data_IF_225189218518
#
_entry.id   IF_225189218518
#
_cell.length_a   1.000
_cell.length_b   1.000
_cell.length_c   1.000
_cell.angle_alpha   90.00
_cell.angle_beta   90.00
_cell.angle_gamma   90.00
#
_symmetry.space_group_name_H-M   'P 1'
#
loop_
_entity.id
_entity.type
_entity.pdbx_description
1 polymer ?
#
# COMPACT_ATOMS: atom_id res chain seq x y z
N UNK A 1 5.63 -29.07 9.13
CA UNK A 1 7.00 -27.96 8.25
C UNK A 1 6.72 -26.86 9.19
N UNK A 2 7.06 -26.28 10.42
CA UNK A 2 7.51 -25.20 11.12
C UNK A 2 7.14 -24.11 10.22
N UNK A 3 6.37 -22.99 10.17
CA UNK A 3 6.69 -21.47 10.04
C UNK A 3 5.96 -20.77 10.99
N UNK A 4 6.43 -19.98 12.06
CA UNK A 4 5.64 -19.00 12.60
C UNK A 4 5.26 -17.95 12.17
N UNK A 5 3.77 -18.15 12.35
CA UNK A 5 3.05 -16.72 11.70
C UNK A 5 3.55 -15.93 12.83
N UNK A 6 4.24 -14.38 11.69
CA UNK A 6 5.27 -13.68 12.76
C UNK A 6 4.26 -12.66 13.37
N UNK A 7 4.60 -12.51 14.84
CA UNK A 7 3.42 -11.59 15.80
C UNK A 7 3.64 -9.99 15.16
N UNK A 8 2.76 -9.32 15.38
CA UNK A 8 2.49 -8.00 15.55
C UNK A 8 2.92 -7.29 16.57
N UNK A 9 3.99 -6.46 16.20
CA UNK A 9 4.60 -4.98 16.95
C UNK A 9 4.28 -3.69 15.62
N UNK A 10 3.63 -3.11 16.44
CA UNK A 10 3.28 -1.57 15.34
C UNK A 10 4.19 -0.51 15.45
N UNK A 11 5.89 -0.91 15.82
CA UNK A 11 6.61 -0.06 16.11
C UNK A 11 7.94 0.12 15.57
N UNK A 12 8.29 -1.34 15.01
CA UNK A 12 9.28 -1.91 13.97
C UNK A 12 9.52 -2.38 12.78
N UNK A 13 8.80 -1.29 11.76
CA UNK A 13 9.30 -2.07 10.40
C UNK A 13 8.70 -3.28 10.00
N UNK A 14 7.73 -4.20 10.84
CA UNK A 14 7.52 -5.12 10.82
C UNK A 14 6.73 -5.72 9.61
N UNK A 15 6.46 -6.94 8.94
CA UNK A 15 6.38 -7.11 7.83
C UNK A 15 4.36 -7.79 8.73
N UNK A 16 3.24 -7.09 7.99
CA UNK A 16 1.80 -7.80 7.97
C UNK A 16 1.38 -9.00 7.14
N UNK A 17 0.50 -9.66 8.12
CA UNK A 17 0.03 -10.75 7.04
C UNK A 17 -1.59 -10.07 6.13
N UNK A 18 -1.24 -11.13 5.16
CA UNK A 18 -2.61 -11.05 4.33
C UNK A 18 -4.21 -10.32 5.01
N UNK A 19 -4.14 -11.34 5.93
CA UNK A 19 -5.57 -11.35 6.77
C UNK A 19 -5.33 -9.66 7.60
N UNK A 20 -4.12 -9.43 7.97
CA UNK A 20 -4.56 -8.30 8.87
C UNK A 20 -4.48 -6.99 8.38
N UNK A 21 -3.24 -7.48 6.92
CA UNK A 21 -3.88 -6.05 5.95
C UNK A 21 -5.21 -5.68 5.84
N UNK A 22 -5.91 -6.76 5.19
CA UNK A 22 -7.16 -6.72 4.82
C UNK A 22 -7.90 -6.34 5.95
N UNK A 23 -8.03 -6.34 7.47
CA UNK A 23 -8.50 -6.02 8.49
C UNK A 23 -8.31 -4.09 8.97
N UNK A 24 -6.96 -3.84 8.85
CA UNK A 24 -6.75 -2.59 8.85
C UNK A 24 -7.36 -1.74 8.01
N UNK A 25 -7.12 -2.28 6.80
CA UNK A 25 -7.45 -1.82 5.63
C UNK A 25 -8.94 -1.80 4.58
N UNK A 26 -9.63 -2.42 5.09
CA UNK A 26 -11.17 -2.93 4.68
C UNK A 26 -10.91 -3.16 3.51
N UNK A 27 -9.90 -3.62 2.81
CA UNK A 27 -9.64 -4.29 1.47
C UNK A 27 -9.98 -5.67 1.84
N UNK A 28 -10.55 -6.14 0.79
CA UNK A 28 -10.58 -7.93 0.53
C UNK A 28 -9.33 -8.29 0.78
N UNK A 29 -8.77 -9.74 0.86
CA UNK A 29 -7.49 -9.95 0.41
C UNK A 29 -7.02 -10.20 -0.75
N UNK A 30 -8.51 -10.32 -1.47
CA UNK A 30 -8.06 -10.56 -3.25
C UNK A 30 -7.74 -9.15 -3.73
N UNK A 31 -8.14 -8.25 -3.37
CA UNK A 31 -7.53 -6.73 -3.83
C UNK A 31 -6.59 -6.34 -3.15
N UNK A 32 -5.59 -6.85 -2.28
CA UNK A 32 -4.28 -6.64 -1.75
C UNK A 32 -3.74 -7.72 -2.55
N UNK A 33 -4.07 -8.54 -2.76
CA UNK A 33 -3.32 -9.50 -3.91
C UNK A 33 -3.23 -9.24 -4.83
N UNK A 34 -4.15 -8.71 -5.66
CA UNK A 34 -4.41 -8.12 -7.19
C UNK A 34 -2.79 -7.09 -7.33
N UNK A 35 -3.37 -6.07 -5.90
CA UNK A 35 -2.10 -4.68 -6.05
C UNK A 35 -0.60 -5.70 -5.71
N UNK A 36 -0.53 -6.54 -5.44
CA UNK A 36 1.27 -7.21 -5.18
C UNK A 36 1.43 -7.95 -6.63
N UNK A 37 0.31 -8.46 -7.28
CA UNK A 37 0.59 -9.17 -8.93
C UNK A 37 0.90 -7.65 -9.90
N UNK A 38 0.15 -6.96 -9.81
CA UNK A 38 0.30 -5.60 -10.58
C UNK A 38 1.39 -4.72 -10.25
N UNK A 39 1.76 -5.11 -9.27
CA UNK A 39 2.84 -4.23 -8.68
C UNK A 39 2.76 -2.76 -8.25
N UNK A 40 1.67 -2.43 -7.31
CA UNK A 40 0.83 -1.40 -7.28
C UNK A 40 1.79 -1.37 -5.61
N UNK A 41 1.91 -2.48 -4.66
CA UNK A 41 2.46 -3.22 -3.73
C UNK A 41 3.88 -4.19 -3.78
N UNK A 42 4.34 -4.07 -3.00
CA UNK A 42 5.34 -4.66 -2.53
C UNK A 42 5.21 -6.04 -2.18
N UNK A 43 5.97 -7.02 -2.15
CA UNK A 43 5.54 -8.73 -1.63
C UNK A 43 5.83 -8.81 -0.60
N UNK A 44 6.14 -7.93 0.44
CA UNK A 44 6.15 -7.53 1.82
C UNK A 44 4.98 -6.17 2.46
N UNK A 45 4.22 -6.87 2.82
CA UNK A 45 3.26 -5.79 3.41
C UNK A 45 3.37 -5.06 4.68
N UNK A 46 4.44 -3.70 4.77
CA UNK A 46 4.84 -3.50 5.42
C UNK A 46 4.27 -2.03 5.66
N UNK A 47 4.29 -0.85 6.83
CA UNK A 47 3.66 0.06 6.98
C UNK A 47 3.50 0.97 6.02
N UNK A 48 4.21 0.82 4.84
CA UNK A 48 4.55 1.80 3.50
C UNK A 48 3.06 1.43 2.62
N UNK A 49 3.09 -0.40 2.77
CA UNK A 49 2.07 -0.83 1.63
C UNK A 49 0.86 -0.45 2.65
N UNK A 50 0.48 -0.39 4.19
CA UNK A 50 -1.01 -0.15 4.56
C UNK A 50 -1.56 1.23 4.28
N UNK A 51 -0.46 2.39 4.27
CA UNK A 51 -0.42 3.89 3.89
C UNK A 51 -1.13 3.69 2.74
N UNK A 52 -0.60 2.67 1.18
CA UNK A 52 -1.04 2.56 0.13
C UNK A 52 -2.51 2.04 -0.16
N UNK A 53 -2.69 0.88 1.18
CA UNK A 53 -3.60 0.69 1.21
C UNK A 53 -4.59 1.51 1.55
N UNK A 54 -4.39 2.02 2.53
CA UNK A 54 -5.50 3.02 3.22
C UNK A 54 -6.35 3.97 2.36
N UNK A 55 -4.96 4.53 1.40
CA UNK A 55 -4.96 5.86 0.56
C UNK A 55 -5.92 4.61 -0.60
N UNK A 56 -5.69 3.57 -1.22
CA UNK A 56 -7.12 3.53 -1.99
C UNK A 56 -8.02 3.25 -1.26
N UNK A 57 -8.46 2.52 -0.29
CA UNK A 57 -9.68 2.73 0.06
C UNK A 57 -10.36 3.69 -0.12
N UNK A 58 -9.68 4.67 0.80
CA UNK A 58 -10.36 6.05 0.15
C UNK A 58 -10.83 6.47 -0.80
N UNK A 59 -9.82 6.49 -1.59
CA UNK A 59 -9.70 7.01 -3.56
C UNK A 59 -11.00 6.51 -4.08
N UNK A 60 -11.28 4.68 -3.79
CA UNK A 60 -12.28 4.11 -4.00
C UNK A 60 -13.48 4.96 -2.97
N UNK A 61 -13.84 4.67 -1.94
CA UNK A 61 -14.67 4.88 -1.19
C UNK A 61 -15.48 5.78 -1.06
N UNK A 62 -14.51 7.35 -1.23
CA UNK A 62 -14.72 8.79 -1.20
C UNK A 62 -15.09 9.41 -2.18
N UNK A 63 -14.22 8.85 -3.21
CA UNK A 63 -14.42 9.39 -4.58
C UNK A 63 -14.96 8.71 -5.77
N UNK A 64 -15.32 7.49 -5.94
CA UNK A 64 -15.81 6.73 -6.27
C UNK A 64 -14.97 6.54 -8.11
N UNK A 65 -13.86 6.19 -8.02
CA UNK A 65 -12.80 6.71 -8.89
C UNK A 65 -12.75 5.24 -9.00
N UNK A 66 -12.39 4.20 -9.92
CA UNK A 66 -12.35 2.90 -10.55
C UNK A 66 -11.06 2.63 -10.68
N UNK A 67 -10.45 1.53 -10.41
CA UNK A 67 -9.31 1.02 -10.77
C UNK A 67 -8.10 1.71 -11.51
N UNK A 68 -8.75 1.88 -12.75
CA UNK A 68 -7.57 2.65 -13.51
C UNK A 68 -7.26 4.13 -13.39
N UNK A 69 -8.20 4.93 -12.53
CA UNK A 69 -8.29 6.30 -12.42
C UNK A 69 -7.50 6.34 -10.69
N UNK A 70 -7.21 5.19 -10.23
CA UNK A 70 -6.87 4.44 -8.66
C UNK A 70 -5.52 4.61 -9.14
N UNK A 71 -4.49 3.58 -9.87
CA UNK A 71 -3.53 3.37 -10.08
C UNK A 71 -3.00 4.80 -10.82
N UNK A 72 -3.42 5.51 -11.89
CA UNK A 72 -2.88 6.75 -12.25
C UNK A 72 -2.94 7.91 -11.08
N UNK A 73 -3.37 8.25 -10.23
CA UNK A 73 -3.65 9.10 -9.27
C UNK A 73 -2.18 8.62 -8.27
N UNK A 74 -1.92 7.37 -8.18
CA UNK A 74 -0.83 6.92 -7.34
C UNK A 74 0.40 6.92 -7.82
N UNK A 75 0.10 6.68 -9.52
CA UNK A 75 1.67 6.95 -10.15
C UNK A 75 2.41 8.40 -10.10
N UNK A 76 1.06 9.46 -10.37
CA UNK A 76 1.33 10.90 -10.72
C UNK A 76 1.53 11.30 -9.09
N UNK A 77 0.94 10.79 -8.20
CA UNK A 77 1.40 11.56 -6.29
C UNK A 77 3.12 10.90 -6.26
N UNK A 78 3.41 9.59 -6.92
CA UNK A 78 5.24 8.68 -6.91
C UNK A 78 6.05 9.76 -7.57
N UNK A 79 5.50 10.18 -8.60
CA UNK A 79 6.05 11.34 -9.51
C UNK A 79 6.38 12.88 -9.12
N UNK A 80 5.17 13.25 -8.22
CA UNK A 80 5.58 14.30 -7.62
C UNK A 80 6.55 14.51 -6.35
N UNK A 81 5.98 13.12 -5.84
CA UNK A 81 7.53 13.17 -4.59
C UNK A 81 8.72 12.98 -4.96
N UNK A 82 9.20 12.09 -6.20
CA UNK A 82 10.52 11.96 -6.68
C UNK A 82 10.88 13.44 -6.92
N UNK A 83 9.99 13.98 -7.74
CA UNK A 83 10.68 15.86 -8.10
C UNK A 83 10.29 16.53 -7.33
N UNK A 84 9.84 16.34 -5.95
CA UNK A 84 10.23 17.36 -5.01
C UNK A 84 11.48 16.88 -4.36
N UNK A 85 11.89 15.90 -4.32
CA UNK A 85 13.30 15.03 -3.37
C UNK A 85 14.16 15.93 -4.45
N UNK A 86 14.09 15.85 -5.56
CA UNK A 86 14.45 15.81 -6.42
C UNK A 86 15.10 17.67 -6.20
N UNK A 87 14.27 18.41 -5.86
CA UNK A 87 14.35 19.81 -5.86
C UNK A 87 14.71 20.20 -4.67
N UNK A 88 14.76 19.25 -3.39
CA UNK A 88 15.14 19.57 -2.07
C UNK A 88 16.80 18.78 -2.19
N UNK A 89 17.26 17.80 -3.07
CA UNK A 89 18.50 17.70 -2.87
C UNK A 89 19.54 18.18 -4.40
N UNK A 90 19.24 19.31 -4.32
CA UNK A 90 19.72 20.29 -5.02
C UNK A 90 20.07 21.40 -4.58
N UNK A 91 19.82 21.63 -3.49
CA UNK A 91 20.37 22.66 -2.49
C UNK A 91 20.84 22.29 -1.25
#
# INVERSE_FOLDING_TARGET
MNDPLPIHDPGDGGTYSLEVAARITGLSSETIVHYQETGVLGRSLDDESLRTLRRIGHLRDAVGVNEPGIRLILELARQLETLRDQMRAGF
#
